data_IF_844768143265
#
_entry.id   IF_844768143265
#
_cell.length_a   1.000
_cell.length_b   1.000
_cell.length_c   1.000
_cell.angle_alpha   90.00
_cell.angle_beta   90.00
_cell.angle_gamma   90.00
#
_symmetry.space_group_name_H-M   'P 1'
#
loop_
_entity.id
_entity.type
_entity.pdbx_description
1 polymer ?
#
# COMPACT_ATOMS: atom_id res chain seq x y z
N UNK A 1 19.56 8.50 -19.21
CA UNK A 1 19.93 8.43 -17.63
C UNK A 1 19.75 7.96 -16.93
N UNK A 2 21.03 7.56 -16.15
CA UNK A 2 21.08 5.87 -15.29
C UNK A 2 19.58 6.41 -14.49
N UNK A 3 18.45 5.80 -14.45
CA UNK A 3 17.35 6.15 -13.49
C UNK A 3 17.52 5.33 -12.21
N UNK A 4 17.84 6.42 -11.31
CA UNK A 4 18.41 6.19 -9.99
C UNK A 4 17.09 5.27 -8.83
N UNK A 5 16.70 4.04 -9.32
CA UNK A 5 15.99 2.99 -8.19
C UNK A 5 16.36 3.92 -7.01
N UNK A 6 15.09 4.15 -5.90
CA UNK A 6 14.90 3.99 -5.31
C UNK A 6 14.35 2.81 -4.18
N UNK A 7 14.88 2.56 -3.04
CA UNK A 7 14.54 1.28 -2.74
C UNK A 7 14.04 1.46 -1.21
N UNK A 8 12.52 1.56 -1.28
CA UNK A 8 11.82 1.47 0.13
C UNK A 8 11.76 0.38 0.40
N UNK A 9 12.09 -0.01 1.89
CA UNK A 9 12.18 -0.87 2.80
C UNK A 9 10.82 -0.70 3.66
N UNK A 10 9.78 -1.60 3.42
CA UNK A 10 8.59 -1.44 4.39
C UNK A 10 8.31 -2.76 5.25
N UNK A 11 8.26 -2.63 6.45
CA UNK A 11 7.56 -3.57 7.69
C UNK A 11 6.91 -4.20 7.29
N UNK A 12 6.52 -5.51 7.80
CA UNK A 12 4.90 -6.41 7.61
C UNK A 12 4.15 -5.42 7.75
N UNK A 13 4.02 -4.92 8.46
CA UNK A 13 2.67 -3.90 8.96
C UNK A 13 2.08 -2.65 8.31
N UNK A 14 3.23 -2.16 7.79
CA UNK A 14 3.52 -0.89 6.87
C UNK A 14 2.98 -1.58 5.23
N UNK A 15 3.99 -2.38 4.88
CA UNK A 15 3.65 -2.75 3.57
C UNK A 15 1.89 -3.61 3.60
N UNK A 16 0.92 -3.97 5.02
CA UNK A 16 -0.05 -4.70 4.97
C UNK A 16 -0.98 -3.19 4.95
N UNK A 17 -0.98 -2.55 5.62
CA UNK A 17 -1.48 -1.03 5.50
C UNK A 17 -1.86 -0.06 4.58
N UNK A 18 -0.46 -0.23 3.59
CA UNK A 18 -0.18 1.16 2.55
C UNK A 18 -0.81 -0.43 1.39
N UNK A 19 -0.74 -1.81 1.53
CA UNK A 19 -1.38 -2.52 0.37
C UNK A 19 -3.02 -1.77 0.50
N UNK A 20 -3.33 -2.16 1.46
CA UNK A 20 -5.09 -1.94 1.58
C UNK A 20 -5.49 -0.59 1.36
N UNK A 21 -5.05 0.14 1.57
CA UNK A 21 -5.22 1.66 0.93
C UNK A 21 -5.01 2.00 -0.09
N UNK A 22 -3.99 1.56 -0.95
CA UNK A 22 -3.70 1.18 -2.49
C UNK A 22 -5.33 0.25 -3.05
N UNK A 23 -5.52 -0.09 -2.22
CA UNK A 23 -6.54 -1.65 -3.09
C UNK A 23 -8.06 -0.12 -3.01
N UNK A 24 -8.14 0.33 -1.65
CA UNK A 24 -9.04 1.21 -1.99
C UNK A 24 -9.08 2.48 -2.53
N UNK A 25 -8.31 3.14 -2.88
CA UNK A 25 -7.47 4.00 -4.10
C UNK A 25 -8.04 3.71 -5.29
N UNK A 26 -7.84 2.39 -5.59
CA UNK A 26 -8.12 1.42 -6.89
C UNK A 26 -9.63 1.74 -7.01
N UNK A 27 -10.29 1.40 -6.26
CA UNK A 27 -12.07 1.17 -6.03
C UNK A 27 -12.60 2.83 -6.23
N UNK A 28 -11.78 3.79 -5.78
CA UNK A 28 -12.05 5.01 -5.68
C UNK A 28 -11.95 5.45 -7.15
N UNK A 29 -12.63 6.92 -7.59
CA UNK A 29 -11.99 7.25 -8.58
C UNK A 29 -11.01 8.41 -8.07
N UNK A 30 -9.65 7.37 -8.64
CA UNK A 30 -8.36 8.18 -8.41
C UNK A 30 -7.82 9.45 -8.87
N UNK A 31 -8.47 10.07 -10.18
CA UNK A 31 -8.82 11.40 -10.65
C UNK A 31 -9.06 12.15 -9.19
N UNK A 32 -9.64 12.00 -8.11
CA UNK A 32 -10.27 12.99 -7.44
C UNK A 32 -9.33 12.69 -6.12
N UNK A 33 -8.40 12.27 -5.91
CA UNK A 33 -7.24 12.07 -4.98
C UNK A 33 -5.99 12.14 -5.09
N UNK A 34 -5.91 11.90 -7.09
CA UNK A 34 -4.43 12.16 -6.87
C UNK A 34 -4.54 13.54 -8.06
N UNK A 35 -4.31 14.54 -7.99
CA UNK A 35 -3.98 15.50 -8.57
C UNK A 35 -3.05 15.03 -10.46
N UNK A 36 -2.09 14.57 -10.59
CA UNK A 36 -1.26 14.27 -11.21
C UNK A 36 -1.07 12.85 -11.96
N UNK A 37 -1.45 12.75 -13.04
CA UNK A 37 -1.31 11.36 -13.81
C UNK A 37 -0.46 10.81 -13.61
N UNK A 38 0.78 11.56 -13.75
CA UNK A 38 2.09 10.88 -13.49
C UNK A 38 2.74 9.66 -12.20
N UNK A 39 1.52 10.13 -11.14
CA UNK A 39 2.12 9.08 -10.50
C UNK A 39 1.13 7.67 -10.54
N UNK A 40 -0.16 7.40 -11.34
CA UNK A 40 -0.68 6.30 -11.73
C UNK A 40 0.31 5.28 -11.92
N UNK A 41 1.31 5.56 -12.51
CA UNK A 41 1.88 4.52 -13.07
C UNK A 41 2.58 4.12 -12.40
N UNK A 42 3.74 4.30 -11.15
CA UNK A 42 4.39 4.23 -9.38
C UNK A 42 3.42 3.74 -8.47
N UNK A 43 2.57 4.10 -8.52
CA UNK A 43 1.35 4.15 -7.53
C UNK A 43 0.93 2.27 -7.99
N UNK A 44 0.80 1.77 -9.25
CA UNK A 44 0.14 0.57 -9.68
C UNK A 44 1.94 -0.23 -9.52
N UNK A 45 2.38 0.24 -9.74
CA UNK A 45 3.55 -0.74 -9.48
C UNK A 45 4.12 -1.10 -7.70
N UNK A 46 3.87 -0.17 -7.49
CA UNK A 46 3.74 -0.50 -5.82
C UNK A 46 2.88 -1.27 -5.05
N UNK A 47 1.56 -1.10 -6.12
CA UNK A 47 0.25 -1.94 -5.47
C UNK A 47 1.02 -3.62 -5.79
N UNK A 48 1.62 -3.51 -7.27
CA UNK A 48 1.75 -4.86 -7.68
C UNK A 48 2.50 -5.79 -7.20
N UNK A 49 3.54 -5.01 -6.52
CA UNK A 49 4.42 -4.96 -5.75
C UNK A 49 3.99 -5.88 -4.46
N UNK A 50 3.47 -5.04 -3.71
CA UNK A 50 2.66 -5.26 -2.40
C UNK A 50 2.06 -6.41 -2.72
N UNK A 51 0.94 -6.63 -3.73
CA UNK A 51 0.41 -7.64 -3.56
C UNK A 51 0.90 -8.85 -3.77
N UNK A 52 2.47 -9.21 -4.57
CA UNK A 52 3.00 -10.39 -4.77
C UNK A 52 4.05 -10.76 -3.49
N UNK A 53 4.29 -9.42 -2.75
CA UNK A 53 4.89 -9.54 -1.39
C UNK A 53 3.66 -10.03 -0.43
N UNK A 54 2.42 -10.10 -0.42
CA UNK A 54 1.77 -10.20 0.79
C UNK A 54 0.54 -11.25 0.37
N UNK A 55 0.39 -12.77 0.30
CA UNK A 55 -0.20 -13.71 -0.54
C UNK A 55 -1.13 -13.81 0.56
N UNK A 56 -0.95 -13.07 2.03
CA UNK A 56 -1.89 -13.55 3.03
C UNK A 56 -3.10 -12.37 3.24
N UNK A 57 -3.63 -11.13 2.21
CA UNK A 57 -4.38 -10.38 1.66
C UNK A 57 -6.03 -10.95 1.94
N UNK A 58 -6.35 -12.54 1.62
CA UNK A 58 -7.18 -13.64 1.24
C UNK A 58 -7.56 -14.16 2.66
N UNK A 59 -6.93 -13.85 4.04
CA UNK A 59 -6.25 -14.58 4.99
C UNK A 59 -8.01 -14.42 5.67
N UNK A 60 -8.82 -15.24 6.75
CA UNK A 60 -9.86 -15.24 7.02
C UNK A 60 -9.90 -14.10 8.10
N UNK A 61 -8.76 -13.62 8.65
CA UNK A 61 -7.79 -13.23 9.81
C UNK A 61 -7.43 -11.51 8.87
N UNK A 62 -7.75 -11.38 7.96
CA UNK A 62 -7.27 -10.22 7.46
C UNK A 62 -7.43 -8.43 8.37
N UNK A 63 -8.99 -8.54 8.14
CA UNK A 63 -9.15 -7.59 8.66
C UNK A 63 -8.58 -7.49 10.35
N UNK A 64 -8.59 -8.00 11.01
CA UNK A 64 -8.12 -8.35 12.60
C UNK A 64 -6.61 -7.95 12.38
N UNK A 65 -5.69 -8.77 11.26
CA UNK A 65 -4.39 -8.36 11.14
C UNK A 65 -4.13 -6.58 10.53
N UNK A 66 -4.84 -6.39 10.07
CA UNK A 66 -4.93 -4.76 9.29
C UNK A 66 -5.21 -3.96 10.55
N UNK A 67 -6.45 -3.87 11.58
CA UNK A 67 -6.32 -3.52 12.58
C UNK A 67 -5.21 -3.78 13.61
N UNK A 68 -4.82 -4.43 14.08
CA UNK A 68 -3.35 -4.45 14.95
C UNK A 68 -2.01 -3.82 14.25
N UNK A 69 -1.83 -4.16 13.03
CA UNK A 69 -0.78 -3.37 12.25
C UNK A 69 -0.96 -1.51 12.18
N UNK A 70 -2.86 -1.49 11.93
CA UNK A 70 -2.74 0.12 12.22
C UNK A 70 -2.26 0.49 13.88
N UNK A 71 -2.82 -0.07 14.65
CA UNK A 71 -2.23 0.10 16.31
C UNK A 71 -1.09 0.11 16.67
N UNK A 72 -0.20 -0.65 15.76
CA UNK A 72 1.43 -0.40 15.88
C UNK A 72 1.59 0.62 15.32
N UNK A 73 1.28 1.24 14.15
CA UNK A 73 1.74 2.22 13.69
C UNK A 73 1.30 3.69 13.66
N UNK A 74 -0.09 3.95 13.92
CA UNK A 74 -0.45 5.01 14.63
C UNK A 74 0.59 5.31 15.89
N UNK A 75 1.03 7.06 15.93
CA UNK A 75 2.20 7.64 16.99
C UNK A 75 1.25 7.68 17.99
N UNK A 76 1.63 7.19 19.25
CA UNK A 76 1.11 7.76 20.68
C UNK A 76 1.05 8.93 20.78
N UNK A 77 -0.64 9.72 21.07
CA UNK A 77 -0.53 10.87 20.96
C UNK A 77 0.55 11.79 21.90
#
# INVERSE_FOLDING_TARGET
MRDSQVTIKLTRDEALVLSHWLEKLQMTDLSRVVDDPAVWAPIHRIAGTLDKALPGLFAPDYDQRLEAARQRLRPED
#
